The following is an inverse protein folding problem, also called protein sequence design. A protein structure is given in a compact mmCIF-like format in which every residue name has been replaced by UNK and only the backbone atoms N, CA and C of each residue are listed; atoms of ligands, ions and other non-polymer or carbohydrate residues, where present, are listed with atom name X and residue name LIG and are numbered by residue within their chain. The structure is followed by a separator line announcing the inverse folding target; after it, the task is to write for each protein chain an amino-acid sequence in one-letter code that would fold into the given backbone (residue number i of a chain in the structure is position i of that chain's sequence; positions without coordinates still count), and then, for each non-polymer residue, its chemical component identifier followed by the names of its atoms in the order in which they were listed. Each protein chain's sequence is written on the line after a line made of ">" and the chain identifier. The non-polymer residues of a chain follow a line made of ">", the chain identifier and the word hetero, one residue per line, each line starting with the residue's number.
data_IF_143075062318
#
_entry.id   IF_143075062318
#
_cell.length_a   1.000
_cell.length_b   1.000
_cell.length_c   1.000
_cell.angle_alpha   90.00
_cell.angle_beta   90.00
_cell.angle_gamma   90.00
#
_symmetry.space_group_name_H-M   'P 1'
#
loop_
_entity.id
_entity.type
_entity.pdbx_description
1 polymer ?
#
# COMPACT_ATOMS: atom_id res chain seq x y z
N UNK A 1 -22.18 -4.36 3.32
CA UNK A 1 -21.79 -4.58 1.80
C UNK A 1 -20.60 -5.32 1.63
N UNK A 2 -19.70 -5.12 2.12
CA UNK A 2 -18.78 -6.09 1.79
C UNK A 2 -19.01 -7.62 2.59
N UNK A 3 -19.81 -7.98 3.31
CA UNK A 3 -20.24 -9.76 3.46
C UNK A 3 -21.51 -9.70 2.96
N UNK A 4 -22.19 -8.77 2.26
CA UNK A 4 -23.05 -9.38 1.15
C UNK A 4 -22.66 -9.24 -0.13
N UNK A 5 -21.60 -8.53 -0.41
CA UNK A 5 -20.60 -9.37 -1.74
C UNK A 5 -20.45 -10.63 -1.74
N UNK A 6 -19.39 -10.87 -0.57
CA UNK A 6 -19.09 -12.28 -0.15
C UNK A 6 -20.19 -13.46 -0.30
N UNK A 7 -21.09 -12.90 0.16
CA UNK A 7 -22.23 -13.90 0.20
C UNK A 7 -23.02 -14.32 -0.93
N UNK A 8 -23.14 -12.89 -1.95
CA UNK A 8 -23.68 -13.28 -3.23
C UNK A 8 -23.14 -13.72 -4.47
N UNK A 9 -21.46 -13.77 -4.13
CA UNK A 9 -20.36 -14.23 -5.21
C UNK A 9 -20.57 -15.94 -4.52
N UNK A 10 -20.60 -16.56 -3.21
CA UNK A 10 -20.31 -17.32 -3.03
C UNK A 10 -21.69 -18.22 -3.68
N UNK A 11 -23.09 -17.69 -3.61
CA UNK A 11 -24.34 -17.85 -4.16
C UNK A 11 -24.15 -18.01 -6.15
N UNK A 12 -23.70 -17.02 -6.41
CA UNK A 12 -23.02 -16.98 -7.85
C UNK A 12 -22.33 -18.16 -8.27
N UNK A 13 -21.05 -18.40 -7.50
CA UNK A 13 -20.75 -19.84 -7.86
C UNK A 13 -21.39 -21.46 -7.33
N UNK A 14 -21.69 -21.02 -6.48
CA UNK A 14 -22.65 -22.31 -6.66
C UNK A 14 -23.22 -22.62 -7.33
N UNK A 15 -24.33 -21.68 -7.61
CA UNK A 15 -24.93 -22.06 -9.14
C UNK A 15 -24.44 -22.41 -10.42
N UNK A 16 -23.25 -22.37 -10.33
CA UNK A 16 -22.49 -22.14 -11.70
C UNK A 16 -21.54 -23.55 -11.22
N UNK A 17 -21.16 -24.09 -10.39
CA UNK A 17 -20.27 -25.12 -9.79
C UNK A 17 -20.27 -25.92 -11.08
N UNK A 18 -21.12 -27.01 -11.50
CA UNK A 18 -20.99 -27.95 -12.88
C UNK A 18 -20.59 -27.38 -13.60
N UNK A 19 -20.74 -25.95 -14.35
CA UNK A 19 -19.99 -25.66 -15.45
C UNK A 19 -18.45 -24.98 -14.93
N UNK A 20 -17.48 -24.84 -14.16
CA UNK A 20 -16.21 -24.61 -13.62
C UNK A 20 -15.28 -25.66 -13.68
N UNK A 21 -15.78 -27.02 -13.79
CA UNK A 21 -15.12 -28.11 -13.50
C UNK A 21 -13.95 -28.29 -15.14
N UNK A 22 -14.50 -27.67 -15.89
CA UNK A 22 -13.74 -27.94 -17.08
C UNK A 22 -13.18 -26.89 -17.74
N UNK A 23 -12.65 -25.54 -17.40
CA UNK A 23 -11.43 -24.41 -18.06
C UNK A 23 -11.08 -23.64 -16.80
N UNK A 24 -10.26 -23.54 -16.67
CA UNK A 24 -9.27 -22.43 -15.51
C UNK A 24 -9.33 -20.87 -16.33
N UNK A 25 -9.45 -20.64 -17.55
CA UNK A 25 -9.91 -19.59 -18.36
C UNK A 25 -11.22 -18.67 -17.86
N UNK A 26 -12.02 -19.92 -17.81
CA UNK A 26 -13.35 -19.48 -17.34
C UNK A 26 -13.55 -18.73 -16.52
N UNK A 27 -12.75 -18.91 -15.31
CA UNK A 27 -13.12 -18.79 -13.59
C UNK A 27 -12.95 -17.27 -13.53
N UNK A 28 -11.68 -16.37 -14.67
CA UNK A 28 -11.31 -15.34 -14.76
C UNK A 28 -12.34 -14.60 -15.11
N UNK A 29 -13.17 -15.11 -16.32
CA UNK A 29 -13.93 -14.45 -17.08
C UNK A 29 -15.19 -14.13 -16.32
N UNK A 30 -15.79 -15.55 -15.40
CA UNK A 30 -16.86 -15.87 -14.98
C UNK A 30 -16.80 -14.64 -13.75
N UNK A 31 -15.77 -14.14 -12.86
CA UNK A 31 -15.43 -13.29 -11.48
C UNK A 31 -15.91 -11.87 -12.23
N UNK A 32 -15.33 -11.54 -13.07
CA UNK A 32 -15.61 -10.53 -14.27
C UNK A 32 -17.08 -9.77 -13.95
N UNK A 33 -17.58 -10.76 -14.69
CA UNK A 33 -19.19 -10.88 -15.20
C UNK A 33 -19.92 -10.69 -13.89
N UNK A 34 -19.27 -11.42 -13.13
CA UNK A 34 -20.17 -11.63 -11.53
C UNK A 34 -19.91 -9.45 -10.93
N UNK A 35 -18.57 -9.38 -11.16
CA UNK A 35 -18.28 -8.15 -10.56
C UNK A 35 -18.94 -6.92 -11.17
N UNK A 36 -18.76 -7.37 -12.55
CA UNK A 36 -19.87 -6.63 -13.82
C UNK A 36 -21.09 -6.07 -13.11
N UNK A 37 -21.52 -7.48 -12.81
CA UNK A 37 -22.92 -7.57 -12.91
C UNK A 37 -23.45 -6.97 -11.19
N UNK A 38 -22.56 -7.73 -10.10
CA UNK A 38 -22.71 -7.07 -8.89
C UNK A 38 -22.75 -5.03 -8.74
N UNK A 39 -21.85 -4.51 -9.48
CA UNK A 39 -21.71 -3.03 -9.51
C UNK A 39 -22.44 -2.39 -10.48
N UNK A 40 -22.59 -3.01 -11.26
CA UNK A 40 -24.14 -1.83 -11.90
C UNK A 40 -25.59 -2.22 -11.57
N UNK A 41 -25.84 -3.82 -10.96
CA UNK A 41 -27.34 -4.06 -10.14
C UNK A 41 -27.30 -3.80 -8.79
N UNK A 42 -26.13 -3.68 -8.04
CA UNK A 42 -26.69 -3.87 -6.62
C UNK A 42 -25.93 -2.72 -5.70
N UNK A 43 -24.85 -2.24 -7.30
CA UNK A 43 -23.99 -0.70 -6.88
C UNK A 43 -24.57 0.40 -6.97
N UNK A 44 -25.16 0.34 -8.48
CA UNK A 44 -25.01 1.57 -8.94
C UNK A 44 -26.08 2.55 -8.33
N UNK A 45 -27.38 2.35 -7.16
CA UNK A 45 -28.02 3.53 -6.67
C UNK A 45 -26.65 3.80 -5.98
N UNK A 46 -26.06 3.31 -5.30
CA UNK A 46 -24.60 3.67 -4.07
C UNK A 46 -24.13 4.25 -4.52
N UNK A 47 -23.55 4.34 -6.02
CA UNK A 47 -22.15 5.11 -6.89
C UNK A 47 -22.96 6.36 -7.20
N UNK A 48 -24.40 6.61 -7.57
CA UNK A 48 -25.22 7.48 -7.97
C UNK A 48 -25.42 8.39 -6.56
N UNK A 49 -25.61 7.54 -4.98
CA UNK A 49 -26.11 8.61 -4.47
C UNK A 49 -24.19 9.14 -3.94
N UNK A 50 -23.40 8.41 -4.11
CA UNK A 50 -22.17 8.97 -3.59
C UNK A 50 -21.53 10.46 -4.53
N UNK A 51 -21.86 9.60 -6.05
CA UNK A 51 -21.67 11.14 -6.86
C UNK A 51 -22.41 12.21 -6.72
N UNK A 52 -23.57 12.41 -6.26
CA UNK A 52 -23.91 13.75 -5.54
C UNK A 52 -23.53 14.08 -4.75
N UNK A 53 -22.74 13.79 -3.55
CA UNK A 53 -21.36 14.15 -2.63
C UNK A 53 -20.42 15.13 -2.77
N UNK A 54 -20.83 16.59 -2.67
CA UNK A 54 -20.37 17.48 -3.03
C UNK A 54 -18.80 17.11 -2.17
N UNK A 55 -17.58 17.70 -2.17
CA UNK A 55 -16.79 17.52 -1.65
C UNK A 55 -16.73 18.78 -0.02
N UNK A 56 -16.78 17.27 0.94
CA UNK A 56 -17.31 17.83 2.20
C UNK A 56 -16.08 19.14 3.06
N UNK A 57 -16.62 19.44 3.99
CA UNK A 57 -15.84 20.85 4.55
C UNK A 57 -15.24 20.42 5.65
N UNK A 58 -13.91 20.26 6.04
CA UNK A 58 -13.59 19.79 7.56
C UNK A 58 -14.21 19.80 8.81
N UNK A 59 -14.23 19.34 9.14
CA UNK A 59 -15.27 19.02 10.83
C UNK A 59 -16.71 19.06 10.53
N UNK A 60 -16.81 18.33 9.13
CA UNK A 60 -18.34 18.54 8.75
C UNK A 60 -18.86 16.79 8.82
N UNK A 61 -20.29 16.55 8.60
CA UNK A 61 -20.87 15.22 8.91
C UNK A 61 -21.18 15.15 7.71
N UNK A 62 -20.63 13.90 6.78
CA UNK A 62 -21.23 13.19 5.80
C UNK A 62 -22.03 12.30 5.96
N UNK A 63 -23.08 12.72 5.68
CA UNK A 63 -24.40 11.75 6.03
C UNK A 63 -25.09 11.21 4.89
N UNK A 64 -25.07 10.01 4.01
CA UNK A 64 -26.29 9.54 2.82
C UNK A 64 -26.62 8.42 3.33
N UNK A 65 -27.75 7.65 2.39
CA UNK A 65 -28.67 6.74 2.77
C UNK A 65 -28.67 5.78 1.65
N UNK A 66 -28.47 4.43 2.07
CA UNK A 66 -28.19 3.67 1.23
C UNK A 66 -28.94 1.97 1.52
N UNK A 67 -29.67 1.53 0.96
CA UNK A 67 -30.85 0.29 1.28
C UNK A 67 -31.35 0.08 2.87
N UNK A 68 -31.64 1.54 2.96
CA UNK A 68 -32.68 1.58 4.07
C UNK A 68 -31.73 2.19 5.46
N UNK A 69 -30.18 2.05 5.04
CA UNK A 69 -28.65 2.28 6.10
C UNK A 69 -28.68 3.95 5.91
N UNK A 70 -27.97 4.22 6.88
CA UNK A 70 -27.77 5.90 7.11
C UNK A 70 -26.35 5.76 7.44
N UNK A 71 -25.72 5.95 6.52
CA UNK A 71 -24.04 6.10 6.91
C UNK A 71 -23.90 7.43 7.21
N UNK A 72 -22.84 7.75 8.28
CA UNK A 72 -22.49 9.01 8.73
C UNK A 72 -21.27 8.39 8.85
N UNK A 73 -20.52 9.82 8.48
CA UNK A 73 -18.62 9.72 8.53
C UNK A 73 -18.57 11.42 8.95
N UNK A 74 -17.95 11.22 10.33
CA UNK A 74 -16.77 12.49 10.18
C UNK A 74 -15.48 12.84 9.59
N UNK A 75 -16.03 13.53 8.91
CA UNK A 75 -14.77 14.93 7.83
C UNK A 75 -13.81 15.48 9.26
N UNK A 76 -12.71 14.81 9.15
CA UNK A 76 -11.24 15.33 10.18
C UNK A 76 -11.31 16.82 9.87
N UNK A 77 -10.98 17.05 11.59
CA UNK A 77 -10.17 18.68 10.98
C UNK A 77 -8.95 18.25 10.38
N UNK A 78 -8.34 19.67 10.22
CA UNK A 78 -6.59 19.33 9.33
C UNK A 78 -5.79 18.92 9.80
N UNK A 79 -6.18 19.34 11.45
CA UNK A 79 -4.51 18.71 12.22
C UNK A 79 -4.73 17.11 12.57
N UNK A 80 -6.22 16.20 12.71
CA UNK A 80 -5.89 14.67 12.67
C UNK A 80 -5.92 14.46 11.28
N UNK A 81 -6.28 15.11 10.07
CA UNK A 81 -5.85 14.78 8.50
C UNK A 81 -4.74 14.42 8.53
N UNK A 82 -3.62 15.22 9.12
CA UNK A 82 -2.23 14.98 8.91
C UNK A 82 -1.73 13.83 8.33
N UNK A 83 -2.05 12.99 8.75
CA UNK A 83 -1.54 11.44 8.77
C UNK A 83 -2.73 10.56 8.65
N UNK A 84 -3.69 10.47 8.31
CA UNK A 84 -4.56 9.98 7.82
C UNK A 84 -4.71 8.62 6.92
N UNK A 85 -3.39 8.80 6.38
CA UNK A 85 -2.92 8.01 5.28
C UNK A 85 -2.04 6.34 5.80
N UNK A 86 -1.56 6.70 7.24
CA UNK A 86 -1.10 5.88 7.86
C UNK A 86 -1.52 5.06 9.12
N UNK A 87 -3.16 6.33 9.71
CA UNK A 87 -3.70 5.77 10.20
C UNK A 87 -4.38 4.40 10.78
N UNK A 88 -4.47 3.41 9.57
CA UNK A 88 -4.96 2.01 9.87
C UNK A 88 -4.23 1.17 9.28
N UNK A 89 -2.44 1.56 8.87
CA UNK A 89 -1.94 0.39 9.01
C UNK A 89 -0.66 0.73 10.14
N UNK A 90 -0.90 1.84 10.76
CA UNK A 90 0.90 1.89 11.05
C UNK A 90 0.58 0.96 12.70
N UNK A 91 -0.20 0.60 12.95
CA UNK A 91 -0.12 -0.78 14.28
C UNK A 91 0.30 -2.24 13.75
N UNK A 92 -0.27 -2.37 12.26
CA UNK A 92 0.53 -3.63 11.54
C UNK A 92 1.75 -3.72 11.29
N UNK A 93 2.16 -2.14 10.72
CA UNK A 93 3.58 -2.04 10.72
C UNK A 93 4.40 -1.82 11.98
N UNK A 94 4.01 -1.13 12.58
CA UNK A 94 5.04 -0.79 14.10
C UNK A 94 5.30 -2.45 14.65
N UNK A 95 4.11 -3.33 14.43
CA UNK A 95 4.12 -4.68 15.02
C UNK A 95 5.03 -5.37 14.62
N UNK A 96 5.30 -5.45 13.09
CA UNK A 96 6.53 -5.99 11.78
C UNK A 96 7.88 -5.49 12.20
N UNK A 97 8.11 -4.53 12.52
CA UNK A 97 9.53 -3.68 12.74
C UNK A 97 9.88 -3.54 14.15
N UNK A 98 11.42 -4.36 14.50
CA UNK A 98 12.11 -3.73 15.28
C UNK A 98 12.60 -2.70 15.42
N UNK A 99 12.74 -2.00 16.33
CA UNK A 99 13.31 -0.65 16.29
C UNK A 99 14.12 0.23 15.95
N UNK A 100 15.40 -0.59 15.86
CA UNK A 100 17.15 -0.36 14.74
C UNK A 100 16.35 0.05 13.38
N UNK A 101 15.57 -1.15 13.27
CA UNK A 101 15.00 -1.18 11.94
C UNK A 101 14.55 -0.56 11.01
N UNK A 102 13.13 0.34 12.14
CA UNK A 102 12.65 1.42 11.84
C UNK A 102 13.29 2.16 11.80
N UNK A 103 14.39 2.84 12.74
CA UNK A 103 14.93 4.10 13.36
C UNK A 103 15.56 3.98 11.78
N UNK A 104 16.73 2.81 11.10
CA UNK A 104 17.27 2.86 9.95
C UNK A 104 17.07 2.97 8.66
N UNK A 105 15.71 2.44 8.54
CA UNK A 105 14.64 3.31 7.42
C UNK A 105 14.29 4.78 7.25
N UNK A 106 13.91 4.84 8.66
CA UNK A 106 13.46 6.37 8.76
C UNK A 106 14.41 7.64 8.17
N UNK A 107 15.90 7.40 8.64
CA UNK A 107 17.35 8.15 8.84
C UNK A 107 16.85 7.81 7.34
N UNK A 108 17.33 7.22 6.96
CA UNK A 108 17.61 6.84 4.88
C UNK A 108 16.60 7.48 4.23
N UNK A 109 15.27 7.50 4.71
CA UNK A 109 14.07 8.59 4.06
C UNK A 109 14.10 9.55 4.33
N UNK A 110 14.64 10.25 5.82
CA UNK A 110 14.85 11.70 5.91
C UNK A 110 16.52 11.73 5.09
N UNK A 111 17.70 11.13 4.77
CA UNK A 111 18.32 11.36 3.60
C UNK A 111 18.26 11.16 2.52
N UNK A 112 17.13 11.34 1.60
CA UNK A 112 16.45 11.56 0.65
C UNK A 112 17.42 9.86 -0.03
N UNK A 113 17.53 8.72 0.74
CA UNK A 113 17.97 7.73 -0.11
C UNK A 113 16.52 6.77 -1.12
N UNK A 114 16.93 6.14 -2.06
CA UNK A 114 16.18 5.80 -2.84
C UNK A 114 16.37 3.96 -1.65
N UNK A 115 14.38 4.24 -1.85
CA UNK A 115 13.73 2.85 -0.54
C UNK A 115 13.08 2.17 -1.11
N UNK A 116 12.90 0.71 -1.53
CA UNK A 116 12.41 -0.16 -1.98
C UNK A 116 12.31 -1.53 -0.89
N UNK A 117 10.47 -0.92 -0.56
CA UNK A 117 10.11 -2.09 0.50
C UNK A 117 8.87 -3.38 -0.33
N UNK A 118 9.48 -4.37 0.03
CA UNK A 118 9.34 -5.31 -0.56
C UNK A 118 8.10 -6.58 0.24
N UNK A 119 7.29 -7.19 -0.62
CA UNK A 119 6.57 -7.87 0.95
C UNK A 119 5.29 -8.23 -0.54
N UNK A 120 4.46 -9.96 -0.17
CA UNK A 120 3.82 -10.46 -0.73
C UNK A 120 2.36 -9.90 -0.45
N UNK A 121 2.43 -9.39 1.23
CA UNK A 121 1.14 -8.93 1.51
C UNK A 121 0.50 -7.67 0.92
N UNK A 122 0.31 -7.55 0.37
CA UNK A 122 -0.31 -6.13 -0.43
C UNK A 122 -0.81 -4.68 0.95
N UNK A 123 -1.40 -5.68 1.81
CA UNK A 123 -1.90 -4.52 2.74
C UNK A 123 -0.76 -3.95 3.60
N UNK A 124 -0.07 -4.96 3.92
CA UNK A 124 1.38 -4.62 4.59
C UNK A 124 2.14 -3.67 3.99
N UNK A 125 2.19 -4.08 2.71
CA UNK A 125 3.56 -3.29 1.84
C UNK A 125 2.70 -1.61 1.58
N UNK A 126 1.46 -1.39 1.76
CA UNK A 126 0.96 -0.32 1.38
C UNK A 126 0.84 0.31 2.69
N UNK A 127 0.74 -0.36 3.80
CA UNK A 127 0.59 0.38 5.65
C UNK A 127 1.84 1.13 5.25
N UNK A 128 3.10 0.20 5.07
CA UNK A 128 4.63 0.72 4.98
C UNK A 128 4.90 1.85 4.10
N UNK A 129 4.70 2.19 3.16
CA UNK A 129 5.09 3.06 2.50
C UNK A 129 4.19 4.26 2.73
N UNK A 130 3.15 3.82 3.41
CA UNK A 130 2.14 5.38 3.51
C UNK A 130 2.74 5.61 5.08
N UNK A 131 2.79 5.13 6.06
CA UNK A 131 3.11 5.20 7.15
C UNK A 131 4.20 6.13 7.31
N UNK A 132 5.70 5.47 6.02
CA UNK A 132 7.04 6.25 6.16
C UNK A 132 6.76 7.29 5.72
N UNK A 133 6.28 7.58 4.83
CA UNK A 133 5.86 9.06 3.87
C UNK A 133 4.81 10.04 4.29
N UNK A 134 3.94 9.18 5.13
CA UNK A 134 3.61 10.23 6.59
C UNK A 134 4.50 10.85 7.61
N UNK A 135 5.43 10.16 8.13
CA UNK A 135 6.65 10.43 9.03
C UNK A 135 7.37 11.55 8.85
N UNK A 136 7.21 11.82 7.05
CA UNK A 136 7.37 12.87 7.09
C UNK A 136 7.28 14.30 6.61
N UNK A 137 6.35 14.50 7.37
CA UNK A 137 5.64 16.12 7.91
C UNK A 137 6.11 16.60 8.72
N UNK A 138 6.17 17.65 8.61
CA UNK A 138 5.60 18.84 7.83
C UNK A 138 6.61 18.67 6.67
N UNK A 139 6.74 17.70 6.20
CA UNK A 139 7.81 18.48 4.64
C UNK A 139 7.29 17.45 3.96
N UNK A 140 7.37 17.56 2.63
CA UNK A 140 7.28 17.00 1.73
C UNK A 140 8.27 15.98 1.00
N UNK A 141 7.79 14.64 0.58
CA UNK A 141 8.77 14.06 -0.22
C UNK A 141 8.83 14.85 -1.91
N UNK A 142 9.78 15.23 -2.34
CA UNK A 142 9.43 15.35 -4.09
C UNK A 142 9.63 14.47 -4.76
N UNK A 143 10.01 13.35 -4.18
CA UNK A 143 10.47 12.60 -5.49
C UNK A 143 9.41 11.52 -5.67
N UNK A 144 9.71 10.22 -6.63
CA UNK A 144 8.23 9.39 -7.06
C UNK A 144 8.17 8.38 -5.42
N UNK A 145 7.08 8.86 -5.46
CA UNK A 145 6.25 7.43 -4.39
C UNK A 145 5.30 7.04 -5.40
N UNK A 146 5.56 5.31 -5.05
CA UNK A 146 4.86 4.80 -5.91
C UNK A 146 4.55 3.36 -5.13
N UNK A 147 3.69 3.14 -4.03
CA UNK A 147 3.27 2.16 -3.21
C UNK A 147 2.92 0.86 -3.67
N UNK A 148 2.97 0.44 -5.06
CA UNK A 148 2.82 -0.45 -5.38
C UNK A 148 3.54 -0.98 -7.19
N UNK A 149 4.77 -0.97 -7.30
CA UNK A 149 4.73 -0.56 -8.46
C UNK A 149 4.76 -1.47 -9.62
N UNK A 150 4.26 -1.57 -10.72
CA UNK A 150 3.79 -2.69 -11.65
C UNK A 150 4.85 -3.09 -12.55
N UNK A 151 5.53 -4.66 -12.98
CA UNK A 151 6.27 -5.32 -13.33
C UNK A 151 7.06 -4.36 -14.48
N UNK A 152 6.30 -3.70 -15.15
CA UNK A 152 7.00 -3.27 -16.58
C UNK A 152 7.52 -2.03 -16.32
N UNK A 153 7.56 -1.55 -15.07
CA UNK A 153 7.77 0.10 -14.35
C UNK A 153 9.37 -0.59 -13.96
N UNK A 154 10.01 -1.34 -13.89
CA UNK A 154 11.28 -1.67 -12.79
C UNK A 154 12.18 -1.04 -13.19
N UNK A 155 12.65 -0.48 -14.51
CA UNK A 155 13.54 0.57 -14.70
C UNK A 155 13.41 2.15 -13.64
N UNK A 156 12.01 1.88 -13.18
CA UNK A 156 12.02 3.39 -12.22
C UNK A 156 13.17 3.22 -10.84
N UNK A 157 13.40 1.94 -10.86
CA UNK A 157 14.57 1.74 -9.74
C UNK A 157 15.95 2.40 -10.29
N UNK A 158 16.14 2.36 -11.10
CA UNK A 158 17.17 3.14 -12.24
C UNK A 158 17.44 4.76 -12.09
N UNK A 159 16.30 5.09 -12.26
CA UNK A 159 16.04 6.49 -12.01
C UNK A 159 17.49 7.41 -11.23
N UNK A 160 18.01 8.16 -11.91
CA UNK A 160 18.69 9.31 -11.11
C UNK A 160 18.26 10.36 -9.61
N UNK A 161 17.14 9.86 -9.33
CA UNK A 161 16.83 10.28 -8.52
C UNK A 161 16.12 9.52 -7.56
N UNK A 162 16.28 10.09 -6.04
CA UNK A 162 15.34 9.27 -5.10
C UNK A 162 14.00 8.55 -4.95
N UNK A 163 14.08 7.64 -5.06
CA UNK A 163 12.28 6.97 -5.27
C UNK A 163 12.06 6.46 -3.84
N UNK A 164 10.15 6.13 -3.16
CA UNK A 164 9.57 5.80 -2.29
C UNK A 164 8.82 4.08 -2.89
N UNK A 165 8.92 3.35 -3.07
CA UNK A 165 8.49 2.57 -3.61
C UNK A 165 8.28 0.98 -2.90
N UNK A 166 6.88 0.85 -3.10
CA UNK A 166 6.56 -0.94 -2.59
C UNK A 166 6.81 -1.88 -3.86
N UNK A 167 7.12 -3.20 -3.83
CA UNK A 167 7.11 -4.30 -4.95
C UNK A 167 6.06 -5.39 -4.06
N UNK A 168 4.75 -5.56 -5.03
CA UNK A 168 4.45 -6.53 -4.28
C UNK A 168 5.18 -7.81 -4.94
N UNK A 169 5.64 -8.68 -4.06
CA UNK A 169 6.50 -9.61 -4.57
C UNK A 169 7.15 -10.33 -3.30
N UNK A 170 7.31 -11.76 -3.46
CA UNK A 170 7.64 -12.97 -2.32
C UNK A 170 9.27 -12.31 -2.35
N UNK A 171 10.27 -12.12 -1.14
CA UNK A 171 11.26 -12.49 -1.20
C UNK A 171 12.24 -13.05 -1.99
N UNK A 172 11.73 -14.37 -2.60
CA UNK A 172 12.47 -15.14 -3.38
C UNK A 172 12.72 -14.12 -4.66
N UNK A 173 11.54 -13.93 -5.53
CA UNK A 173 12.28 -12.84 -6.44
C UNK A 173 13.14 -12.24 -6.62
N UNK A 174 13.48 -11.10 -5.18
CA UNK A 174 14.53 -10.51 -5.15
C UNK A 174 15.76 -10.71 -5.36
N UNK A 175 16.27 -12.07 -5.14
CA UNK A 175 17.01 -13.09 -4.70
C UNK A 175 17.13 -13.62 -5.91
N UNK A 176 16.20 -14.21 -6.24
CA UNK A 176 15.84 -15.06 -7.88
C UNK A 176 16.85 -14.07 -9.26
N UNK A 177 16.55 -12.76 -8.85
CA UNK A 177 16.57 -11.57 -10.22
C UNK A 177 18.01 -10.60 -9.49
N UNK A 178 18.26 -11.07 -8.51
CA UNK A 178 19.63 -10.38 -7.71
C UNK A 178 19.26 -9.09 -7.88
N UNK A 179 17.83 -8.19 -7.44
CA UNK A 179 17.71 -7.45 -7.43
C UNK A 179 18.11 -5.90 -6.82
N UNK A 180 18.99 -6.63 -5.75
CA UNK A 180 19.76 -5.87 -4.53
C UNK A 180 21.31 -5.24 -5.26
N UNK A 181 21.51 -6.16 -6.11
CA UNK A 181 22.79 -6.25 -7.18
C UNK A 181 22.60 -5.38 -8.21
N UNK A 182 21.41 -5.25 -8.95
CA UNK A 182 21.49 -4.89 -10.08
C UNK A 182 21.13 -3.04 -10.02
N UNK A 183 19.84 -2.98 -8.40
CA UNK A 183 20.13 -1.36 -8.00
C UNK A 183 20.56 -1.19 -6.87
N UNK A 184 22.24 -1.60 -7.15
CA UNK A 184 22.76 -1.36 -5.96
C UNK A 184 22.57 0.25 -4.95
N UNK A 185 22.28 1.01 -5.52
CA UNK A 185 21.84 2.64 -4.85
C UNK A 185 19.99 2.56 -4.19
N UNK A 186 19.83 1.06 -4.19
CA UNK A 186 18.56 1.30 -3.53
C UNK A 186 18.75 0.01 -2.29
N UNK A 187 17.87 0.89 -0.84
CA UNK A 187 17.88 0.07 0.22
C UNK A 187 16.44 -0.42 -0.20
N UNK A 188 16.88 -2.17 0.03
CA UNK A 188 15.26 -3.17 -0.48
C UNK A 188 15.46 -3.16 1.13
N UNK A 189 13.82 -3.14 1.53
CA UNK A 189 13.32 -3.50 2.81
C UNK A 189 12.10 -4.85 2.53
N UNK A 190 12.67 -6.00 2.65
CA UNK A 190 11.92 -7.47 3.01
C UNK A 190 11.09 -7.30 3.84
N UNK A 191 9.53 -6.82 3.52
CA UNK A 191 8.81 -7.22 5.30
C UNK A 191 7.98 -8.23 5.42
N UNK A 192 8.12 -9.32 4.73
CA UNK A 192 7.58 -10.41 4.86
C UNK A 192 8.40 -11.68 5.85
N UNK A 193 7.98 -12.27 7.10
CA UNK A 193 8.39 -13.31 8.50
C UNK A 193 9.15 -12.12 9.21
N UNK A 194 10.42 -12.08 8.54
CA UNK A 194 11.22 -11.11 9.82
C UNK A 194 11.87 -10.32 8.67
N UNK A 195 12.15 -9.15 8.83
CA UNK A 195 12.43 -7.77 8.67
C UNK A 195 13.71 -8.13 8.31
N UNK A 196 14.42 -8.15 6.94
CA UNK A 196 15.50 -8.35 5.89
C UNK A 196 15.98 -6.84 4.91
N UNK A 197 17.07 -5.98 5.55
CA UNK A 197 17.76 -5.12 4.57
C UNK A 197 18.51 -5.26 4.13
N UNK A 198 18.51 -5.38 2.77
CA UNK A 198 19.73 -5.57 2.01
C UNK A 198 20.41 -3.90 1.75
N UNK A 199 21.28 -4.43 1.14
CA UNK A 199 22.30 -2.60 0.73
C UNK A 199 22.67 -2.44 1.83
N UNK A 200 22.72 -3.12 3.38
CA UNK A 200 22.69 -2.36 4.61
C UNK A 200 24.06 -1.08 4.28
N UNK A 201 24.82 -1.07 3.71
CA UNK A 201 25.98 -0.62 3.69
C UNK A 201 25.74 1.20 3.61
N UNK A 202 24.40 1.56 2.76
CA UNK A 202 23.71 2.62 2.56
C UNK A 202 23.47 3.19 4.28
N UNK A 203 23.36 2.07 5.38
CA UNK A 203 22.27 2.36 6.39
C UNK A 203 23.57 2.46 7.33
N UNK A 204 24.65 2.02 6.96
CA UNK A 204 26.16 1.71 8.23
C UNK A 204 26.69 3.01 7.86
N UNK A 205 26.57 3.98 6.88
CA UNK A 205 27.09 5.07 5.93
C UNK A 205 26.22 5.87 6.91
N UNK A 206 25.21 6.10 7.32
CA UNK A 206 24.29 7.09 8.09
C UNK A 206 25.47 7.07 9.59
N UNK A 207 25.97 5.65 9.98
CA UNK A 207 26.36 6.37 11.62
C UNK A 207 27.81 6.20 11.61
N UNK A 208 28.48 5.97 10.44
CA UNK A 208 29.63 6.31 10.15
C UNK A 208 29.91 8.22 10.17
N UNK A 209 29.03 8.90 9.28
CA UNK A 209 29.08 10.13 9.21
C UNK A 209 28.49 11.24 10.45
N UNK A 210 28.07 10.38 11.31
CA UNK A 210 28.10 11.10 12.76
C UNK A 210 29.42 10.75 13.05
N UNK A 211 30.07 10.56 12.98
CA UNK A 211 31.80 10.21 13.92
C UNK A 211 32.45 11.72 13.27
N UNK A 212 31.63 12.57 12.77
CA UNK A 212 32.25 13.74 11.97
C UNK A 212 32.03 15.12 12.60
N UNK A 213 31.02 14.77 13.41
CA UNK A 213 30.63 16.47 14.37
C UNK A 213 30.92 16.33 15.96
N UNK A 214 32.02 15.70 16.17
CA UNK A 214 32.78 15.90 17.17
C UNK A 214 33.63 16.52 17.14
N UNK A 215 33.53 17.95 16.75
CA UNK A 215 34.48 19.19 17.36
C UNK A 215 34.66 19.50 18.74
#
# INVERSE_FOLDING_TARGET
>A
MLNQMKMKRIEYFSQIQDKINYDSQLLSKLEKDFFYNFINNDCKQLLDELKKIYLPKLNTVLQFKFNQETFIYQIPNKDLAKHIEAEWGCSIVLSSLELEQFISIFLSLLLEQSIVFVSNNSALLSSTVLLFHSLLKPFLWPHPLIINLPNNFMHVLDIPIPVLVGLNKDKSFVFEKKLDLVHENCLFVLLDEKVEILNNHLVKNIYKSQTFIQV
#
